data_IF_524103407739
#
_entry.id   IF_524103407739
#
_cell.length_a   1.000
_cell.length_b   1.000
_cell.length_c   1.000
_cell.angle_alpha   90.00
_cell.angle_beta   90.00
_cell.angle_gamma   90.00
#
_symmetry.space_group_name_H-M   'P 1'
#
loop_
_entity.id
_entity.type
_entity.pdbx_description
1 polymer ?
#
# COMPACT_ATOMS: atom_id res chain seq x y z
N UNK A 1 -22.02 -9.95 -3.10
CA UNK A 1 -20.61 -10.05 -3.27
C UNK A 1 -20.24 -10.47 -4.46
N UNK A 2 -19.33 -9.92 -5.02
CA UNK A 2 -18.51 -10.90 -5.93
C UNK A 2 -17.51 -12.04 -5.76
N UNK A 3 -17.60 -12.86 -6.43
CA UNK A 3 -16.76 -13.94 -6.72
C UNK A 3 -16.30 -14.27 -7.90
N UNK A 4 -14.84 -14.50 -8.09
CA UNK A 4 -14.09 -14.80 -9.19
C UNK A 4 -15.01 -16.22 -9.86
N UNK A 5 -14.67 -16.51 -11.30
CA UNK A 5 -15.16 -18.09 -12.05
C UNK A 5 -14.43 -19.08 -11.31
N UNK A 6 -13.83 -19.00 -10.08
CA UNK A 6 -13.81 -20.18 -9.26
C UNK A 6 -14.68 -19.96 -7.87
N UNK A 7 -14.95 -19.16 -7.90
CA UNK A 7 -15.60 -19.14 -6.37
C UNK A 7 -14.99 -18.37 -5.33
N UNK A 8 -13.84 -17.99 -5.82
CA UNK A 8 -13.03 -16.84 -4.66
C UNK A 8 -13.83 -15.69 -4.37
N UNK A 9 -13.82 -15.71 -3.16
CA UNK A 9 -14.22 -14.06 -3.13
C UNK A 9 -13.37 -13.14 -4.00
N UNK A 10 -13.95 -12.05 -4.50
CA UNK A 10 -13.28 -11.14 -5.03
C UNK A 10 -12.82 -9.58 -4.26
N UNK A 11 -11.52 -9.67 -3.86
CA UNK A 11 -11.28 -8.68 -2.73
C UNK A 11 -10.58 -7.43 -3.27
N UNK A 12 -10.87 -7.14 -4.73
CA UNK A 12 -10.83 -5.70 -5.31
C UNK A 12 -11.90 -5.15 -5.53
N UNK A 13 -12.20 -4.30 -4.35
CA UNK A 13 -13.55 -3.28 -4.58
C UNK A 13 -13.32 -2.53 -5.65
N UNK A 14 -15.11 -1.99 -6.11
CA UNK A 14 -15.16 -0.91 -7.14
C UNK A 14 -14.65 0.10 -6.63
N UNK A 15 -13.41 0.96 -7.21
CA UNK A 15 -12.60 1.75 -7.22
C UNK A 15 -13.39 3.01 -8.31
N UNK A 16 -14.06 4.09 -7.76
CA UNK A 16 -14.61 5.06 -8.17
C UNK A 16 -13.94 6.24 -8.43
N UNK A 17 -12.94 6.38 -7.66
CA UNK A 17 -12.34 7.39 -7.38
C UNK A 17 -11.27 6.97 -8.19
N UNK A 18 -10.46 5.85 -9.26
CA UNK A 18 -9.42 5.60 -9.48
C UNK A 18 -9.15 6.58 -10.51
N UNK A 19 -10.21 7.22 -11.85
CA UNK A 19 -10.23 8.11 -12.82
C UNK A 19 -9.40 9.92 -12.21
N UNK A 20 -10.32 9.94 -11.50
CA UNK A 20 -10.20 11.43 -10.62
C UNK A 20 -8.39 11.13 -9.87
N UNK A 21 -7.80 10.03 -9.24
CA UNK A 21 -6.74 10.11 -8.66
C UNK A 21 -6.00 9.91 -9.37
N UNK A 22 -5.62 9.74 -10.55
CA UNK A 22 -4.83 9.56 -11.80
C UNK A 22 -4.43 10.93 -11.89
N UNK A 23 -5.51 11.91 -11.95
CA UNK A 23 -5.63 13.04 -12.77
C UNK A 23 -4.45 13.59 -11.26
N UNK A 24 -5.31 14.00 -10.36
CA UNK A 24 -4.58 14.72 -8.60
C UNK A 24 -2.88 14.05 -9.06
N UNK A 25 -2.73 12.21 -9.02
CA UNK A 25 -1.44 11.64 -9.40
C UNK A 25 -0.46 12.52 -10.06
N UNK A 26 -1.27 13.12 -10.92
CA UNK A 26 -0.12 13.39 -12.43
C UNK A 26 0.08 14.84 -12.19
N UNK A 27 -1.20 15.85 -11.70
CA UNK A 27 -0.87 17.18 -11.29
C UNK A 27 0.10 17.12 -10.24
N UNK A 28 0.67 16.07 -9.04
CA UNK A 28 1.81 16.12 -8.02
C UNK A 28 2.61 15.49 -8.53
N UNK A 29 2.76 15.10 -9.93
CA UNK A 29 4.18 14.40 -10.38
C UNK A 29 4.32 13.09 -9.43
N UNK A 30 3.45 12.55 -9.42
CA UNK A 30 3.80 11.31 -8.58
C UNK A 30 3.03 10.18 -9.24
N UNK A 31 3.65 8.88 -9.20
CA UNK A 31 3.16 7.63 -9.72
C UNK A 31 3.48 6.91 -10.74
N UNK A 32 4.60 7.79 -11.28
CA UNK A 32 5.33 7.41 -12.81
C UNK A 32 6.48 7.50 -12.52
N UNK A 33 7.36 7.63 -11.32
CA UNK A 33 8.66 7.77 -11.29
C UNK A 33 9.10 7.05 -10.10
N UNK A 34 10.20 6.30 -9.68
CA UNK A 34 11.04 5.80 -8.47
C UNK A 34 11.55 7.12 -8.24
N UNK A 35 11.27 6.98 -6.48
CA UNK A 35 12.19 8.52 -6.12
C UNK A 35 12.67 7.47 -4.72
N UNK A 36 14.26 7.92 -5.00
CA UNK A 36 14.93 7.85 -3.56
C UNK A 36 14.47 8.36 -2.48
N UNK A 37 13.90 9.40 -2.27
CA UNK A 37 13.11 9.83 -1.05
C UNK A 37 12.39 8.60 -0.28
N UNK A 38 11.38 8.03 -1.06
CA UNK A 38 10.81 6.76 -0.91
C UNK A 38 10.75 5.70 -0.60
N UNK A 39 12.07 5.69 -0.94
CA UNK A 39 12.56 4.06 -0.91
C UNK A 39 13.82 4.24 0.40
N UNK A 40 13.87 5.43 0.51
CA UNK A 40 14.33 5.90 1.84
C UNK A 40 13.60 5.52 3.45
N UNK A 41 12.26 6.11 2.96
CA UNK A 41 10.81 5.62 4.10
C UNK A 41 10.55 4.76 3.99
N UNK A 42 10.27 4.09 3.12
CA UNK A 42 10.24 2.56 2.89
C UNK A 42 11.50 1.84 3.77
N UNK A 43 12.86 2.12 3.81
CA UNK A 43 13.39 0.96 4.67
C UNK A 43 13.68 1.50 5.92
N UNK A 44 13.49 2.87 6.16
CA UNK A 44 13.15 3.00 7.48
C UNK A 44 12.02 2.42 8.31
N UNK A 45 10.82 2.31 7.54
CA UNK A 45 9.94 2.07 8.30
C UNK A 45 9.70 0.25 7.93
N UNK A 46 10.68 -0.60 7.45
CA UNK A 46 11.12 -2.11 7.21
C UNK A 46 11.87 -1.84 8.51
N UNK A 47 12.96 -1.20 8.96
CA UNK A 47 13.87 -1.48 9.94
C UNK A 47 13.17 -1.10 11.10
N UNK A 48 12.01 -0.03 11.19
CA UNK A 48 11.56 0.32 12.51
C UNK A 48 10.65 -1.12 12.48
N UNK A 49 9.44 -1.65 11.96
CA UNK A 49 9.06 -3.19 12.26
C UNK A 49 9.47 -3.98 11.79
N UNK A 50 10.68 -4.18 11.27
CA UNK A 50 10.94 -5.58 11.49
C UNK A 50 10.13 -6.37 9.84
N UNK A 51 9.78 -5.90 9.96
CA UNK A 51 8.82 -6.49 8.54
C UNK A 51 10.26 -6.30 7.06
N UNK A 52 10.47 -7.83 6.56
CA UNK A 52 10.76 -7.63 5.01
C UNK A 52 10.27 -6.54 3.79
N UNK A 53 9.29 -6.65 3.98
CA UNK A 53 8.56 -5.99 2.91
C UNK A 53 8.08 -4.49 3.35
N UNK A 54 8.39 -3.22 2.67
CA UNK A 54 7.66 -1.85 2.76
C UNK A 54 7.69 -1.16 1.18
N UNK A 55 6.67 -0.74 1.63
CA UNK A 55 6.25 0.43 0.24
C UNK A 55 5.48 1.38 0.30
N UNK A 56 5.70 2.43 -0.41
CA UNK A 56 5.32 3.69 -0.72
C UNK A 56 4.70 3.13 -2.10
N UNK A 57 3.04 2.97 -2.25
CA UNK A 57 2.42 2.57 -3.24
C UNK A 57 1.40 3.58 -4.13
N UNK A 58 1.17 4.08 -5.38
CA UNK A 58 0.36 4.74 -5.49
C UNK A 58 -0.43 3.91 -6.29
N UNK A 59 -1.68 3.86 -6.46
CA UNK A 59 -3.12 3.23 -7.05
C UNK A 59 -3.47 3.88 -8.14
N UNK A 60 -3.65 3.05 -10.05
CA UNK A 60 -3.89 4.16 -10.84
C UNK A 60 -5.37 3.19 -11.39
N UNK A 61 -5.52 3.46 -12.13
CA UNK A 61 -6.87 2.21 -12.76
C UNK A 61 -6.67 0.80 -13.22
N UNK A 62 -5.35 0.93 -13.50
CA UNK A 62 -5.10 -0.82 -13.51
C UNK A 62 -3.88 -1.21 -13.14
N UNK A 63 -3.05 -0.76 -12.55
CA UNK A 63 -2.24 -1.38 -11.15
C UNK A 63 -1.63 -0.25 -10.59
N UNK A 64 -1.13 -0.99 -9.90
CA UNK A 64 -0.42 -0.53 -8.36
C UNK A 64 1.62 0.00 -8.53
N UNK A 65 1.67 0.95 -8.55
CA UNK A 65 3.00 1.45 -8.70
C UNK A 65 3.85 1.32 -7.79
N UNK A 66 5.37 0.94 -6.70
CA UNK A 66 5.33 0.87 -5.93
C UNK A 66 7.14 2.42 -6.01
N UNK A 67 6.39 3.52 -5.58
CA UNK A 67 7.43 4.78 -5.80
C UNK A 67 8.86 4.77 -4.65
N UNK A 68 8.19 4.03 -3.91
CA UNK A 68 9.24 3.20 -2.54
C UNK A 68 8.90 2.08 -2.52
N UNK A 69 10.05 1.46 -2.39
CA UNK A 69 10.21 -0.27 -1.65
C UNK A 69 11.87 -0.40 -1.23
N UNK A 70 11.11 -0.88 -0.15
CA UNK A 70 12.26 -1.63 0.23
C UNK A 70 11.85 -3.85 0.28
N UNK A 71 12.93 -4.17 -0.13
CA UNK A 71 13.03 -5.74 -0.21
C UNK A 71 13.63 -6.15 0.39
N UNK A 72 13.77 -8.03 0.77
CA UNK A 72 14.83 -8.61 0.95
C UNK A 72 16.17 -9.04 -0.20
N UNK A 73 16.73 -9.26 0.23
CA UNK A 73 18.06 -9.84 -0.89
C UNK A 73 17.52 -10.88 -1.49
N UNK A 74 17.73 -10.81 -2.99
CA UNK A 74 16.94 -11.86 -3.53
C UNK A 74 15.79 -11.60 -4.36
N UNK A 75 14.53 -10.93 -3.55
CA UNK A 75 13.52 -10.52 -3.66
C UNK A 75 13.22 -10.07 -4.76
N UNK A 76 12.41 -10.13 -6.01
CA UNK A 76 11.89 -9.46 -6.80
C UNK A 76 12.09 -7.90 -6.36
N UNK A 77 12.46 -7.09 -7.42
CA UNK A 77 12.28 -5.62 -7.28
C UNK A 77 11.39 -4.91 -8.29
N UNK A 78 10.26 -5.73 -8.60
CA UNK A 78 9.43 -5.32 -9.79
C UNK A 78 8.91 -3.47 -8.96
N UNK A 79 8.38 -3.20 -9.40
CA UNK A 79 7.74 -1.59 -9.05
C UNK A 79 6.44 -1.40 -9.62
N UNK A 80 5.64 -2.69 -10.47
CA UNK A 80 4.31 -2.56 -10.85
C UNK A 80 3.70 -4.37 -10.31
N UNK A 81 2.40 -4.00 -9.85
CA UNK A 81 1.49 -5.02 -9.46
C UNK A 81 0.24 -4.84 -9.81
N UNK A 82 -0.41 -5.85 -10.43
CA UNK A 82 -1.84 -5.93 -11.02
C UNK A 82 -2.56 -5.00 -9.62
N UNK A 83 -3.60 -4.53 -10.17
CA UNK A 83 -4.71 -3.84 -9.08
C UNK A 83 -5.34 -4.91 -8.52
N UNK A 84 -5.61 -5.69 -8.75
CA UNK A 84 -6.37 -6.95 -7.99
C UNK A 84 -5.48 -8.02 -6.99
N UNK A 85 -3.80 -7.64 -7.00
CA UNK A 85 -2.67 -8.17 -6.12
C UNK A 85 -3.08 -7.83 -4.47
N UNK A 86 -2.61 -8.19 -3.65
CA UNK A 86 -2.43 -7.10 -2.29
C UNK A 86 -3.76 -6.77 -2.00
N UNK A 87 -3.75 -5.80 -0.65
CA UNK A 87 -4.39 -5.06 0.31
C UNK A 87 -4.17 -3.64 -0.17
N UNK A 88 -3.25 -3.33 -0.60
CA UNK A 88 -3.43 -2.01 -0.84
C UNK A 88 -4.73 -0.91 -1.17
N UNK A 89 -5.63 -1.82 -2.56
CA UNK A 89 -6.32 -1.41 -3.63
C UNK A 89 -7.90 -1.37 -2.41
N UNK A 90 -8.02 -2.03 -1.42
CA UNK A 90 -8.79 -2.14 -0.66
C UNK A 90 -8.72 -0.85 0.93
N UNK A 91 -6.93 -0.55 0.91
CA UNK A 91 -6.94 0.45 2.41
C UNK A 91 -7.79 1.51 1.36
N UNK A 92 -7.14 1.90 -0.21
CA UNK A 92 -7.48 3.05 -0.35
C UNK A 92 -8.83 3.29 -0.86
N UNK A 93 -9.53 2.66 -0.97
CA UNK A 93 -11.36 2.41 -1.76
C UNK A 93 -11.99 2.99 -0.22
N UNK A 94 -11.29 2.46 0.75
CA UNK A 94 -12.08 2.39 2.24
C UNK A 94 -11.53 3.51 2.97
N UNK A 95 -10.56 4.25 2.86
CA UNK A 95 -9.65 5.18 3.20
C UNK A 95 -9.54 5.12 4.72
N UNK A 96 -9.31 3.75 5.00
CA UNK A 96 -9.18 3.34 5.99
C UNK A 96 -7.61 2.16 6.53
N UNK A 97 -6.96 2.77 7.63
CA UNK A 97 -5.64 1.43 7.91
C UNK A 97 -6.37 0.16 7.94
N UNK A 98 -5.56 -0.11 6.91
CA UNK A 98 -6.02 -1.97 7.75
C UNK A 98 -4.52 -2.72 8.26
N UNK A 99 -5.20 -3.65 9.23
CA UNK A 99 -4.37 -4.45 10.23
C UNK A 99 -4.96 -5.73 10.01
N UNK A 100 -3.87 -6.64 9.40
CA UNK A 100 -3.55 -8.08 9.10
C UNK A 100 -2.63 -8.75 10.04
N UNK A 101 -2.84 -9.11 11.18
CA UNK A 101 -2.12 -10.09 11.85
C UNK A 101 -1.90 -11.56 11.37
N UNK A 102 -2.81 -12.41 10.67
CA UNK A 102 -2.61 -13.06 10.00
C UNK A 102 -3.80 -13.37 9.17
N UNK A 103 -3.08 -13.46 8.06
CA UNK A 103 -4.25 -13.03 6.62
C UNK A 103 -5.08 -14.07 6.84
N UNK A 104 -5.09 -15.76 7.03
CA UNK A 104 -5.54 -16.99 7.44
C UNK A 104 -6.16 -16.64 8.40
N UNK A 105 -6.59 -15.81 8.67
CA UNK A 105 -7.86 -14.90 9.77
C UNK A 105 -8.98 -14.75 9.30
N UNK A 106 -8.87 -14.32 8.15
CA UNK A 106 -10.09 -13.68 7.53
C UNK A 106 -10.01 -13.98 6.32
N UNK A 107 -11.41 -15.10 6.11
CA UNK A 107 -11.52 -15.55 4.64
C UNK A 107 -11.46 -14.61 3.39
N UNK A 108 -11.90 -13.06 3.68
CA UNK A 108 -12.09 -11.98 2.70
C UNK A 108 -10.82 -12.38 2.16
N UNK A 109 -9.78 -12.10 2.97
CA UNK A 109 -8.44 -12.09 2.75
C UNK A 109 -6.95 -13.28 1.75
N UNK A 110 -7.81 -13.97 2.59
CA UNK A 110 -7.19 -15.57 2.24
C UNK A 110 -6.86 -16.03 0.73
N UNK A 111 -7.67 -15.39 0.41
CA UNK A 111 -7.96 -15.82 -1.08
C UNK A 111 -6.92 -15.34 -1.81
N UNK A 112 -6.35 -13.61 -1.64
CA UNK A 112 -5.82 -13.01 -2.47
C UNK A 112 -4.99 -13.80 -3.31
N UNK A 113 -4.79 -13.62 -4.88
CA UNK A 113 -3.68 -14.08 -5.25
C UNK A 113 -2.07 -14.07 -4.67
N UNK A 114 -1.84 -12.97 -3.59
CA UNK A 114 -0.48 -12.77 -3.46
C UNK A 114 -0.11 -13.58 -2.43
N UNK A 115 -1.21 -14.25 -1.62
CA UNK A 115 -0.46 -14.98 -0.62
C UNK A 115 -0.63 -16.36 -1.52
N UNK A 116 -0.99 -16.94 -2.48
CA UNK A 116 -0.13 -18.23 -3.29
C UNK A 116 0.80 -18.06 -3.88
N UNK A 117 1.12 -16.93 -4.50
CA UNK A 117 2.24 -16.29 -5.23
C UNK A 117 3.97 -16.24 -4.56
N UNK A 118 3.50 -15.35 -3.27
CA UNK A 118 4.58 -14.77 -2.57
C UNK A 118 4.49 -15.04 -0.82
N UNK A 119 3.39 -15.81 -0.68
CA UNK A 119 3.42 -16.15 1.14
C UNK A 119 3.06 -15.51 2.25
N UNK A 120 2.50 -14.51 1.46
CA UNK A 120 2.21 -13.35 2.49
C UNK A 120 1.29 -13.68 3.47
N UNK A 121 1.85 -13.80 5.10
CA UNK A 121 1.18 -13.82 6.09
C UNK A 121 0.35 -12.63 6.84
N UNK A 122 1.38 -11.78 6.94
CA UNK A 122 0.92 -10.51 7.36
C UNK A 122 1.05 -9.09 6.88
N UNK A 123 -0.19 -8.52 6.85
CA UNK A 123 0.17 -7.01 6.21
C UNK A 123 -0.50 -5.91 7.21
N UNK A 124 -0.10 -4.59 7.12
CA UNK A 124 -0.05 -3.22 7.85
C UNK A 124 -0.04 -2.15 6.58
N UNK A 125 -1.16 -1.85 6.30
CA UNK A 125 -1.30 -0.17 5.45
C UNK A 125 -1.75 0.93 6.02
N UNK A 126 -1.49 1.84 5.71
CA UNK A 126 -2.63 3.15 5.57
C UNK A 126 -2.74 4.00 4.50
N UNK A 127 -3.46 4.59 4.54
CA UNK A 127 -4.03 5.24 3.14
C UNK A 127 -3.26 6.55 3.37
N UNK A 128 -2.74 7.53 2.02
CA UNK A 128 -2.14 8.59 1.91
C UNK A 128 -3.29 9.21 1.25
N UNK A 129 -3.80 9.79 2.31
CA UNK A 129 -4.98 11.17 2.40
C UNK A 129 -4.18 12.21 2.16
N UNK A 130 -4.68 12.79 0.83
CA UNK A 130 -4.33 14.53 1.21
C UNK A 130 -5.28 15.37 0.92
N UNK A 131 -4.64 16.73 1.31
CA UNK A 131 -5.20 18.21 1.53
C UNK A 131 -6.41 18.15 0.81
N UNK A 132 -7.09 17.36 -0.73
CA UNK A 132 -8.12 17.89 -1.04
C UNK A 132 -9.05 16.36 -0.43
N UNK A 133 -8.95 15.18 0.32
CA UNK A 133 -9.66 13.96 0.85
C UNK A 133 -9.13 12.88 -0.20
N UNK A 134 -8.69 13.14 -0.93
CA UNK A 134 -8.16 11.97 -2.01
C UNK A 134 -7.05 11.15 -1.59
N UNK A 135 -7.61 9.92 -1.72
CA UNK A 135 -6.70 8.59 -1.18
C UNK A 135 -5.55 8.43 -2.35
N UNK A 136 -4.25 8.47 -2.37
CA UNK A 136 -3.66 8.30 -3.26
C UNK A 136 -3.37 7.45 -3.69
N UNK A 137 -2.82 6.75 -2.76
CA UNK A 137 -2.26 5.25 -2.54
C UNK A 137 -2.17 4.80 -1.18
N UNK A 138 -0.67 4.03 -0.67
CA UNK A 138 -0.61 3.51 0.20
C UNK A 138 0.67 3.38 1.16
N UNK A 139 1.13 3.72 2.18
CA UNK A 139 2.42 2.75 3.24
C UNK A 139 1.92 2.10 3.36
N UNK A 140 2.98 1.06 3.67
CA UNK A 140 2.51 -0.54 4.34
C UNK A 140 4.00 -1.29 4.42
N UNK A 141 3.44 -2.43 5.17
CA UNK A 141 4.36 -3.57 5.45
C UNK A 141 3.64 -4.59 5.28
N UNK A 142 4.88 -5.60 4.72
CA UNK A 142 4.32 -6.99 4.60
C UNK A 142 5.10 -8.29 5.01
N UNK A 143 4.88 -9.21 6.26
CA UNK A 143 5.74 -10.43 6.35
C UNK A 143 5.21 -11.63 5.95
N UNK A 144 5.77 -12.31 5.41
CA UNK A 144 5.42 -14.17 4.95
C UNK A 144 5.36 -15.18 6.36
N UNK A 145 4.94 -13.79 7.23
CA UNK A 145 5.38 -14.84 8.80
C UNK A 145 3.90 -14.12 9.51
N UNK A 146 3.23 -14.75 10.55
CA UNK A 146 2.25 -13.63 11.13
C UNK A 146 2.89 -12.66 12.09
N UNK A 147 1.86 -11.81 11.90
CA UNK A 147 3.06 -10.87 12.92
C UNK A 147 2.00 -9.92 14.07
N UNK A 148 2.36 -10.00 15.46
CA UNK A 148 1.05 -8.66 16.19
C UNK A 148 1.61 -7.27 15.96
N UNK A 149 1.06 -6.55 15.14
CA UNK A 149 1.25 -5.68 14.90
C UNK A 149 0.67 -4.72 16.10
N UNK A 150 -0.32 -4.70 16.40
CA UNK A 150 -1.01 -4.08 17.64
C UNK A 150 -1.93 -2.38 17.29
N UNK A 151 -1.71 -1.91 18.73
CA UNK A 151 -1.93 -0.47 18.67
C UNK A 151 -0.57 0.09 17.93
N UNK A 152 0.82 -0.25 18.41
CA UNK A 152 1.66 0.14 18.00
C UNK A 152 2.60 -0.01 16.64
N UNK A 153 2.10 -0.65 15.94
CA UNK A 153 1.69 -1.01 14.77
C UNK A 153 1.27 0.20 14.08
N UNK A 154 -0.01 0.18 13.95
CA UNK A 154 -1.00 1.02 13.69
C UNK A 154 -0.62 2.26 13.69
N UNK A 155 -0.19 3.00 14.81
CA UNK A 155 0.33 4.33 15.17
C UNK A 155 1.54 4.56 14.29
N UNK A 156 2.49 3.64 14.73
CA UNK A 156 3.66 3.66 13.63
C UNK A 156 3.04 3.69 12.14
N UNK A 157 2.35 3.05 11.19
CA UNK A 157 2.00 3.27 9.96
C UNK A 157 1.47 4.69 9.46
N UNK A 158 0.54 4.97 10.63
CA UNK A 158 -0.11 6.55 9.99
C UNK A 158 0.73 7.31 10.72
N UNK A 159 1.63 7.42 11.64
CA UNK A 159 2.76 8.59 11.22
C UNK A 159 3.54 8.54 10.32
N UNK A 160 4.08 7.15 9.60
CA UNK A 160 4.36 7.51 8.06
C UNK A 160 3.87 8.05 7.22
N UNK A 161 2.19 7.88 7.18
CA UNK A 161 1.35 8.15 6.13
C UNK A 161 1.28 10.07 6.24
N UNK A 162 1.39 10.51 7.27
CA UNK A 162 1.26 11.84 8.06
C UNK A 162 2.29 12.36 7.36
N UNK A 163 3.29 12.10 7.95
CA UNK A 163 4.89 12.18 7.37
C UNK A 163 5.14 12.35 5.62
N UNK A 164 4.43 11.40 4.97
CA UNK A 164 4.41 11.16 3.64
C UNK A 164 3.73 12.29 2.94
N UNK A 165 2.30 12.71 3.64
CA UNK A 165 1.72 13.43 2.97
C UNK A 165 2.30 14.86 3.10
N UNK A 166 3.09 14.86 4.43
CA UNK A 166 3.52 16.60 4.74
C UNK A 166 4.54 17.10 3.71
N UNK A 167 5.59 15.44 3.26
CA UNK A 167 6.33 15.88 2.26
C UNK A 167 5.90 16.18 0.55
N UNK A 168 4.81 15.62 0.33
CA UNK A 168 3.72 15.67 -0.95
C UNK A 168 3.54 17.21 -1.10
N UNK A 169 2.66 17.39 0.53
CA UNK A 169 2.35 19.23 0.29
C UNK A 169 3.06 19.92 0.27
N UNK A 170 4.34 19.79 0.92
CA UNK A 170 5.76 20.57 0.64
C UNK A 170 5.89 20.96 -0.74
N UNK A 171 5.82 19.69 -1.45
CA UNK A 171 6.56 19.83 -2.72
C UNK A 171 5.49 20.39 -3.73
N UNK A 172 4.05 20.26 -3.50
CA UNK A 172 3.16 20.58 -4.13
C UNK A 172 3.26 22.60 -3.82
N UNK A 173 3.56 23.05 -2.75
CA UNK A 173 3.73 24.07 -2.35
C UNK A 173 4.74 24.82 -2.78
N UNK A 174 5.85 24.15 -3.58
CA UNK A 174 6.63 24.68 -4.37
C UNK A 174 8.02 25.08 -3.30
N UNK A 175 7.88 24.28 -1.82
CA UNK A 175 8.54 24.62 -0.27
C UNK A 175 9.90 23.38 -0.75
N UNK A 176 10.50 22.62 -1.40
CA UNK A 176 11.16 21.55 -1.90
C UNK A 176 11.65 21.14 -3.27
#
# INVERSE_FOLDING_TARGET
>A
MMYDPIGRLLLTPVDREAPDRVIRLRGLGLGEHVEPAFDAIAQQLAQLTGAPYAMVNFIDEERQFFAGLHAPPGAGRERFMARDHGYCPYVVVRHKALVLEDVRDFPRFAGNALVDETGIRSYLGAPLIDRTGMALGTVCVADTEPRRWGRTGLDTIKSFAAELMAQIHRREDGLI
#
